data_IF_333568808605
#
_entry.id   IF_333568808605
#
_cell.length_a   1.000
_cell.length_b   1.000
_cell.length_c   1.000
_cell.angle_alpha   90.00
_cell.angle_beta   90.00
_cell.angle_gamma   90.00
#
_symmetry.space_group_name_H-M   'P 1'
#
loop_
_entity.id
_entity.type
_entity.pdbx_description
1 polymer ?
#
# COMPACT_ATOMS: atom_id res chain seq x y z
N UNK A 1 22.97 73.95 -55.66
CA UNK A 1 21.46 73.29 -56.10
C UNK A 1 21.49 71.84 -55.91
N UNK A 2 20.86 71.43 -55.36
CA UNK A 2 20.47 69.66 -54.95
C UNK A 2 21.27 69.23 -54.25
N UNK A 3 21.63 68.83 -52.69
CA UNK A 3 20.45 68.10 -52.04
C UNK A 3 20.66 66.67 -52.86
N UNK A 4 20.94 65.63 -52.28
CA UNK A 4 20.34 63.87 -51.69
C UNK A 4 21.52 63.36 -51.46
N UNK A 5 21.34 62.48 -49.87
CA UNK A 5 20.84 61.43 -49.46
C UNK A 5 21.51 59.70 -50.29
N UNK A 6 21.72 59.43 -49.69
CA UNK A 6 22.03 58.26 -48.19
C UNK A 6 22.97 57.53 -47.92
N UNK A 7 23.61 57.12 -46.86
CA UNK A 7 24.32 55.74 -46.46
C UNK A 7 24.11 54.21 -47.37
N UNK A 8 25.36 53.79 -48.04
CA UNK A 8 25.41 52.21 -47.95
C UNK A 8 25.45 51.65 -46.76
N UNK A 9 24.31 50.99 -46.35
CA UNK A 9 24.76 50.31 -45.54
C UNK A 9 25.13 48.69 -45.49
N UNK A 10 26.64 48.71 -45.52
CA UNK A 10 26.89 47.08 -46.24
C UNK A 10 26.82 46.11 -44.78
N UNK A 11 25.80 45.15 -45.12
CA UNK A 11 25.51 44.20 -44.79
C UNK A 11 26.17 43.19 -44.51
N UNK A 12 27.52 42.77 -43.96
CA UNK A 12 28.41 42.06 -43.20
C UNK A 12 27.38 40.61 -42.90
N UNK A 13 27.16 39.71 -44.01
CA UNK A 13 26.63 38.69 -44.14
C UNK A 13 27.87 37.77 -43.58
N UNK A 14 27.46 37.48 -42.00
CA UNK A 14 28.44 36.21 -41.58
C UNK A 14 27.56 35.05 -42.45
N UNK A 15 28.59 33.66 -43.21
CA UNK A 15 27.80 32.91 -43.34
C UNK A 15 27.31 31.98 -42.41
N UNK A 16 25.97 31.71 -42.26
CA UNK A 16 25.51 30.55 -41.29
C UNK A 16 25.95 29.32 -41.62
N UNK A 17 27.04 29.29 -40.51
CA UNK A 17 27.62 28.14 -40.17
C UNK A 17 26.53 27.04 -40.12
N UNK A 18 26.02 26.06 -41.00
CA UNK A 18 25.09 24.99 -40.76
C UNK A 18 25.69 24.25 -39.90
N UNK A 19 25.24 24.06 -38.74
CA UNK A 19 26.00 23.59 -37.59
C UNK A 19 25.34 21.76 -38.23
N UNK A 20 26.25 20.82 -38.52
CA UNK A 20 25.70 19.16 -39.28
C UNK A 20 24.70 19.04 -37.86
N UNK A 21 24.37 18.42 -38.12
CA UNK A 21 23.49 17.54 -36.86
C UNK A 21 24.61 16.88 -36.12
N UNK A 22 24.82 16.65 -34.76
CA UNK A 22 25.48 16.32 -34.28
C UNK A 22 24.98 14.57 -34.15
N UNK A 23 25.91 14.21 -34.85
CA UNK A 23 25.77 12.53 -34.89
C UNK A 23 25.34 12.14 -33.10
N UNK A 24 24.27 11.52 -32.73
CA UNK A 24 23.70 10.88 -31.43
C UNK A 24 25.43 10.18 -31.03
N UNK A 25 26.07 10.26 -30.30
CA UNK A 25 27.30 9.86 -29.92
C UNK A 25 26.75 8.49 -29.29
N UNK A 26 26.82 7.44 -30.40
CA UNK A 26 26.22 5.81 -29.89
C UNK A 26 27.04 5.56 -28.38
N UNK A 27 26.40 5.44 -27.31
CA UNK A 27 26.97 5.00 -26.23
C UNK A 27 27.84 4.20 -26.58
N UNK A 28 29.15 3.56 -26.37
CA UNK A 28 30.09 2.56 -26.67
C UNK A 28 29.41 1.53 -26.17
N UNK A 29 29.57 0.85 -27.50
CA UNK A 29 28.61 -0.79 -27.01
C UNK A 29 29.74 -1.71 -26.42
N UNK A 30 29.20 -1.96 -25.55
CA UNK A 30 30.18 -2.83 -24.16
C UNK A 30 30.52 -4.26 -24.87
N UNK A 31 31.66 -4.64 -24.83
CA UNK A 31 32.12 -5.54 -25.47
C UNK A 31 31.62 -7.07 -25.14
N UNK A 32 30.81 -7.71 -26.30
CA UNK A 32 30.37 -8.74 -26.13
C UNK A 32 30.55 -9.63 -24.72
N UNK A 33 31.62 -9.98 -24.39
CA UNK A 33 32.13 -10.87 -23.31
C UNK A 33 31.35 -10.51 -22.29
N UNK A 34 31.28 -9.07 -21.73
CA UNK A 34 30.47 -8.71 -20.52
C UNK A 34 28.98 -8.64 -20.97
N UNK A 35 28.42 -8.67 -22.14
CA UNK A 35 26.73 -8.82 -22.07
C UNK A 35 26.89 -9.65 -22.13
N UNK A 36 27.66 -11.06 -22.01
CA UNK A 36 27.01 -12.65 -21.86
C UNK A 36 27.00 -12.89 -20.72
N UNK A 37 28.24 -12.25 -19.86
CA UNK A 37 28.72 -12.43 -18.64
C UNK A 37 27.64 -11.40 -17.68
N UNK A 38 27.04 -10.63 -18.01
CA UNK A 38 26.02 -10.02 -17.29
C UNK A 38 24.55 -10.65 -17.63
N UNK A 39 24.45 -11.35 -18.57
CA UNK A 39 23.12 -12.41 -18.80
C UNK A 39 23.00 -13.08 -17.77
N UNK A 40 24.16 -14.34 -18.25
CA UNK A 40 24.65 -16.01 -17.70
C UNK A 40 24.16 -15.17 -15.83
N UNK A 41 24.89 -13.98 -16.20
CA UNK A 41 24.93 -13.88 -14.02
C UNK A 41 23.59 -13.71 -13.52
N UNK A 42 22.96 -12.53 -14.46
CA UNK A 42 21.26 -12.31 -13.96
C UNK A 42 20.57 -13.22 -14.23
N UNK A 43 20.72 -14.21 -14.58
CA UNK A 43 19.92 -15.93 -15.22
C UNK A 43 20.12 -16.64 -14.40
N UNK A 44 21.16 -16.96 -13.88
CA UNK A 44 21.36 -17.47 -12.19
C UNK A 44 21.07 -17.05 -11.09
N UNK A 45 20.92 -15.44 -10.88
CA UNK A 45 20.19 -14.58 -9.38
C UNK A 45 18.46 -14.79 -10.36
N UNK A 46 18.12 -15.23 -11.44
CA UNK A 46 16.47 -15.07 -11.68
C UNK A 46 16.23 -16.64 -10.53
N UNK A 47 17.13 -17.43 -10.81
CA UNK A 47 16.67 -19.00 -10.27
C UNK A 47 17.46 -19.21 -9.21
N UNK A 48 18.30 -18.30 -8.75
CA UNK A 48 18.82 -18.08 -6.93
C UNK A 48 17.71 -17.75 -6.55
N UNK A 49 16.90 -16.53 -6.72
CA UNK A 49 15.73 -15.75 -5.91
C UNK A 49 14.60 -16.59 -6.06
N UNK A 50 14.17 -17.45 -7.39
CA UNK A 50 12.70 -17.67 -7.58
C UNK A 50 13.18 -19.56 -6.29
N UNK A 51 14.26 -20.05 -6.33
CA UNK A 51 14.72 -21.18 -5.87
C UNK A 51 14.71 -20.98 -3.86
N UNK A 52 15.06 -19.81 -3.58
CA UNK A 52 15.56 -19.25 -1.93
C UNK A 52 14.22 -19.73 -1.10
N UNK A 53 13.34 -19.62 -1.31
CA UNK A 53 12.19 -19.64 -0.19
C UNK A 53 12.24 -20.87 -0.23
N UNK A 54 12.45 -22.02 -1.16
CA UNK A 54 12.62 -23.54 -0.90
C UNK A 54 13.66 -23.77 -0.74
N UNK A 55 14.80 -23.11 -0.69
CA UNK A 55 15.57 -23.86 -0.36
C UNK A 55 16.16 -23.49 1.42
N UNK A 56 16.02 -22.53 1.79
CA UNK A 56 15.62 -21.97 3.17
C UNK A 56 14.56 -22.47 4.14
N UNK A 57 13.66 -23.23 4.04
CA UNK A 57 12.38 -23.88 4.38
C UNK A 57 11.51 -23.40 5.70
N UNK A 58 10.83 -23.86 6.11
CA UNK A 58 10.01 -23.26 6.98
C UNK A 58 10.89 -22.19 8.36
N UNK A 59 10.30 -21.05 8.86
CA UNK A 59 10.83 -20.47 9.90
C UNK A 59 11.43 -21.53 11.23
N UNK A 60 12.51 -21.06 12.09
CA UNK A 60 12.92 -21.88 12.50
C UNK A 60 11.81 -21.93 13.87
N UNK A 61 11.73 -22.88 14.83
CA UNK A 61 11.16 -22.80 16.05
C UNK A 61 11.77 -21.85 17.20
N UNK A 62 13.22 -22.28 17.22
CA UNK A 62 13.71 -21.28 17.81
C UNK A 62 14.00 -19.64 17.45
N UNK A 63 13.65 -19.26 16.40
CA UNK A 63 13.63 -17.96 16.50
C UNK A 63 14.83 -16.92 15.80
N UNK A 64 15.10 -16.18 14.69
CA UNK A 64 16.42 -15.72 14.27
C UNK A 64 16.88 -14.99 15.12
N UNK A 65 18.44 -14.96 14.83
CA UNK A 65 19.01 -13.90 15.72
C UNK A 65 18.83 -12.55 15.97
N UNK A 66 18.95 -12.04 16.92
CA UNK A 66 18.11 -10.26 16.80
C UNK A 66 19.12 -9.37 15.72
N UNK A 67 20.58 -9.64 15.15
CA UNK A 67 20.80 -9.00 14.14
C UNK A 67 19.91 -9.26 12.43
N UNK A 68 19.45 -10.32 12.66
CA UNK A 68 18.88 -11.01 11.46
C UNK A 68 17.26 -10.18 11.48
N UNK A 69 16.75 -10.00 12.79
CA UNK A 69 15.24 -9.42 12.87
C UNK A 69 15.36 -7.53 12.37
N UNK A 70 16.49 -7.62 13.35
CA UNK A 70 16.83 -5.69 13.14
C UNK A 70 17.40 -5.52 11.36
N UNK A 71 17.66 -6.88 10.89
CA UNK A 71 18.20 -5.69 9.35
C UNK A 71 17.07 -6.02 8.37
N UNK A 72 16.65 -7.22 8.67
CA UNK A 72 15.01 -7.42 8.10
C UNK A 72 13.93 -6.60 8.28
N UNK A 73 13.90 -5.73 9.14
CA UNK A 73 13.34 -4.11 9.16
C UNK A 73 13.49 -3.56 8.63
N UNK A 74 14.76 -3.44 7.77
CA UNK A 74 14.48 -2.04 7.05
C UNK A 74 14.02 -2.43 5.51
N UNK A 75 12.87 -3.49 5.17
CA UNK A 75 12.46 -3.98 4.00
C UNK A 75 11.84 -2.59 3.43
N UNK A 76 10.52 -2.25 4.71
CA UNK A 76 9.81 -0.92 4.41
C UNK A 76 11.07 0.30 3.59
N UNK A 77 11.88 0.18 4.15
CA UNK A 77 13.16 1.74 3.92
C UNK A 77 13.59 1.34 2.63
N UNK A 78 13.89 0.38 2.16
CA UNK A 78 14.72 -0.04 0.98
C UNK A 78 13.46 -0.86 -0.32
N UNK A 79 12.26 -1.00 0.43
CA UNK A 79 11.42 -1.16 -0.93
C UNK A 79 10.72 0.52 -1.54
N UNK A 80 11.09 1.26 -1.13
CA UNK A 80 10.88 2.65 -1.85
C UNK A 80 11.65 3.09 -3.09
N UNK A 81 12.18 2.46 -3.05
CA UNK A 81 13.89 2.53 -3.87
C UNK A 81 13.34 2.20 -5.36
N UNK A 82 13.23 0.55 -5.41
CA UNK A 82 12.67 -0.26 -6.47
C UNK A 82 11.18 0.02 -7.31
N UNK A 83 10.35 0.86 -6.31
CA UNK A 83 9.04 1.56 -6.34
C UNK A 83 9.00 3.09 -7.86
N UNK A 84 9.95 3.52 -6.78
CA UNK A 84 10.12 5.34 -7.55
C UNK A 84 11.25 5.15 -8.62
N UNK A 85 11.80 4.12 -8.79
CA UNK A 85 12.87 3.88 -10.13
C UNK A 85 11.84 3.62 -10.88
N UNK A 86 11.32 2.43 -10.43
CA UNK A 86 10.94 1.49 -12.06
C UNK A 86 9.32 2.39 -12.72
N UNK A 87 8.40 3.88 -11.82
CA UNK A 87 7.78 4.07 -12.14
C UNK A 87 7.94 5.41 -13.06
N UNK A 88 9.41 5.68 -12.63
CA UNK A 88 10.12 6.69 -13.43
C UNK A 88 10.70 6.07 -14.75
N UNK A 89 11.27 4.73 -14.88
CA UNK A 89 11.78 4.10 -16.03
C UNK A 89 10.38 3.76 -16.93
N UNK A 90 8.91 3.95 -16.46
CA UNK A 90 7.67 3.58 -16.99
C UNK A 90 7.55 4.94 -17.73
N UNK A 91 7.85 5.93 -17.13
CA UNK A 91 7.73 7.35 -17.80
C UNK A 91 8.84 7.66 -18.39
N UNK A 92 9.90 7.22 -18.77
CA UNK A 92 11.07 7.50 -19.66
C UNK A 92 10.74 6.33 -20.69
N UNK A 93 10.05 5.75 -20.75
CA UNK A 93 9.44 4.81 -21.65
C UNK A 93 8.33 5.00 -22.51
N UNK A 94 7.28 5.58 -21.74
CA UNK A 94 6.15 6.06 -22.39
C UNK A 94 6.94 7.24 -23.25
N UNK A 95 7.87 8.12 -22.49
CA UNK A 95 8.16 9.63 -23.55
C UNK A 95 9.02 8.86 -24.88
N UNK A 96 9.69 7.80 -24.72
CA UNK A 96 10.20 7.20 -25.90
C UNK A 96 9.24 6.78 -26.98
N UNK A 97 7.75 6.48 -26.58
CA UNK A 97 6.48 6.34 -27.53
C UNK A 97 6.20 7.51 -28.21
N UNK A 98 6.48 8.66 -27.62
CA UNK A 98 5.89 9.93 -28.46
C UNK A 98 6.52 10.47 -29.93
N UNK A 99 5.74 10.40 -30.83
CA UNK A 99 6.23 10.78 -31.90
C UNK A 99 6.69 12.57 -31.90
N UNK A 100 7.95 12.73 -32.60
CA UNK A 100 8.76 13.89 -32.60
C UNK A 100 9.64 14.19 -31.63
N UNK A 101 10.25 13.44 -30.86
CA UNK A 101 11.46 13.30 -30.05
C UNK A 101 12.41 12.72 -30.56
N UNK A 102 13.37 13.68 -30.64
CA UNK A 102 14.61 13.73 -31.63
C UNK A 102 15.69 12.84 -30.47
N UNK A 103 15.62 12.71 -29.37
CA UNK A 103 16.30 12.33 -27.90
C UNK A 103 15.51 11.72 -27.00
N UNK A 104 15.90 10.19 -27.20
CA UNK A 104 15.42 9.11 -26.28
C UNK A 104 16.36 9.23 -25.20
N UNK A 105 14.83 9.13 -24.61
CA UNK A 105 15.63 8.94 -22.47
C UNK A 105 15.83 7.48 -22.15
N UNK A 106 17.39 7.29 -22.38
CA UNK A 106 17.93 6.46 -21.87
C UNK A 106 17.46 5.86 -19.82
N UNK A 107 16.57 5.05 -20.56
CA UNK A 107 16.19 3.90 -19.14
C UNK A 107 17.04 3.14 -18.79
N UNK A 108 18.31 2.40 -19.25
CA UNK A 108 19.19 1.29 -18.84
C UNK A 108 19.60 1.61 -17.47
N UNK A 109 20.11 2.80 -17.18
CA UNK A 109 20.73 3.00 -16.08
C UNK A 109 19.80 2.77 -14.84
N UNK A 110 18.64 3.90 -15.00
CA UNK A 110 17.50 3.70 -13.96
C UNK A 110 16.70 1.92 -13.76
N UNK A 111 17.04 1.47 -14.79
CA UNK A 111 15.83 0.32 -15.22
C UNK A 111 17.40 -1.23 -14.27
N UNK A 112 19.05 -0.96 -14.31
CA UNK A 112 19.31 -1.22 -13.48
C UNK A 112 19.52 -0.87 -11.90
N UNK A 113 19.33 0.08 -11.66
CA UNK A 113 19.08 0.35 -10.35
C UNK A 113 17.62 -0.23 -9.75
N UNK A 114 16.44 -0.20 -10.47
CA UNK A 114 15.21 -0.37 -10.05
C UNK A 114 15.60 -2.21 -9.68
N UNK A 115 15.84 -2.81 -10.48
CA UNK A 115 16.74 -4.32 -10.49
C UNK A 115 17.14 -4.35 -9.30
N UNK A 116 18.48 -4.11 -9.41
CA UNK A 116 19.06 -4.11 -8.18
C UNK A 116 18.49 -4.06 -6.62
N UNK A 117 17.73 -2.91 -6.15
CA UNK A 117 17.01 -2.57 -5.35
C UNK A 117 15.91 -3.10 -5.29
N UNK A 118 15.30 -3.84 -5.82
CA UNK A 118 13.96 -4.66 -6.07
C UNK A 118 15.10 -6.00 -5.22
N UNK A 119 15.46 -6.55 -5.74
CA UNK A 119 16.41 -7.69 -5.41
C UNK A 119 17.06 -7.70 -3.85
N UNK A 120 17.63 -6.26 -3.14
CA UNK A 120 17.57 -6.56 -2.24
C UNK A 120 16.51 -5.97 -1.29
N UNK A 121 15.62 -5.12 -1.66
CA UNK A 121 14.23 -5.49 -0.83
C UNK A 121 13.86 -6.46 -0.61
N UNK A 122 13.22 -7.36 -1.83
CA UNK A 122 12.86 -9.05 -1.45
C UNK A 122 13.77 -9.90 -0.83
N UNK A 123 15.27 -9.77 -0.79
CA UNK A 123 15.95 -10.32 0.52
C UNK A 123 15.45 -9.67 1.63
N UNK A 124 15.65 -8.32 1.92
CA UNK A 124 15.21 -8.27 3.24
C UNK A 124 13.57 -8.42 3.62
N UNK A 125 12.75 -8.29 2.26
CA UNK A 125 11.40 -9.20 2.71
C UNK A 125 11.03 -10.49 3.21
N UNK A 126 12.20 -11.39 2.76
CA UNK A 126 12.22 -12.93 3.12
C UNK A 126 13.12 -12.41 4.57
N UNK A 127 13.90 -12.15 5.33
CA UNK A 127 14.42 -11.62 6.49
C UNK A 127 13.21 -11.50 7.41
N UNK A 128 12.00 -10.58 6.87
CA UNK A 128 11.37 -9.85 7.83
C UNK A 128 10.18 -10.68 7.96
N UNK A 129 9.19 -11.52 7.13
CA UNK A 129 9.02 -12.71 6.69
C UNK A 129 9.27 -13.71 8.36
N UNK A 130 10.52 -14.32 8.34
CA UNK A 130 10.98 -15.25 9.19
C UNK A 130 11.12 -14.69 10.42
N UNK A 131 10.69 -13.30 10.76
CA UNK A 131 11.01 -12.96 11.83
C UNK A 131 9.52 -12.38 12.81
N UNK A 132 8.44 -12.59 12.02
CA UNK A 132 7.43 -11.90 12.00
C UNK A 132 6.51 -13.18 12.22
N UNK A 133 6.24 -14.10 13.48
CA UNK A 133 4.93 -14.74 13.59
C UNK A 133 3.70 -15.06 13.90
N UNK A 134 3.56 -13.61 13.73
CA UNK A 134 2.28 -12.68 14.20
C UNK A 134 0.91 -12.57 13.14
N UNK A 135 1.73 -12.70 11.87
CA UNK A 135 0.67 -12.37 10.52
C UNK A 135 0.31 -13.30 9.81
N UNK A 136 -0.76 -13.10 9.63
CA UNK A 136 -1.65 -14.13 8.27
C UNK A 136 -0.54 -14.65 7.51
N UNK A 137 -0.39 -16.08 7.42
CA UNK A 137 0.79 -16.80 6.51
C UNK A 137 0.11 -17.03 5.04
N UNK A 138 -0.36 -16.78 4.94
CA UNK A 138 -1.63 -16.73 3.47
C UNK A 138 -0.87 -15.38 3.05
N UNK A 139 -1.86 -14.21 3.49
CA UNK A 139 -1.21 -12.83 3.01
C UNK A 139 0.62 -12.51 3.22
N UNK A 140 0.99 -12.90 3.62
CA UNK A 140 2.52 -12.60 3.89
C UNK A 140 3.17 -13.34 3.18
N UNK A 141 3.23 -14.81 2.70
CA UNK A 141 3.43 -15.26 1.95
C UNK A 141 3.28 -15.23 0.44
N UNK A 142 1.91 -14.81 0.00
CA UNK A 142 1.34 -14.19 -1.48
C UNK A 142 2.07 -12.57 -1.61
N UNK A 143 2.49 -11.72 -0.37
CA UNK A 143 3.26 -11.00 -0.39
C UNK A 143 4.51 -11.00 -0.78
N UNK A 144 5.58 -12.26 -0.31
CA UNK A 144 6.58 -12.59 -0.11
C UNK A 144 7.14 -13.19 -1.51
N UNK A 145 6.27 -13.71 -2.09
CA UNK A 145 6.56 -14.39 -3.43
C UNK A 145 5.54 -13.20 -4.54
N UNK A 146 5.17 -12.81 -4.61
CA UNK A 146 4.60 -11.32 -5.45
C UNK A 146 5.82 -10.74 -5.57
N UNK A 147 6.51 -10.33 -4.32
CA UNK A 147 7.63 -9.48 -4.15
C UNK A 147 9.15 -9.92 -5.28
N UNK A 148 9.03 -11.53 -4.71
CA UNK A 148 10.22 -12.39 -5.59
C UNK A 148 9.78 -12.54 -6.92
N UNK A 149 8.67 -12.87 -7.37
CA UNK A 149 8.29 -12.50 -8.57
C UNK A 149 8.53 -10.86 -9.52
N UNK A 150 8.08 -9.83 -8.89
CA UNK A 150 8.73 -8.14 -9.00
C UNK A 150 9.88 -8.66 -9.42
N UNK A 151 10.85 -8.54 -8.15
CA UNK A 151 12.71 -8.80 -8.39
C UNK A 151 12.81 -9.65 -9.84
N UNK A 152 12.49 -10.98 -9.89
CA UNK A 152 12.59 -11.40 -10.45
C UNK A 152 12.52 -10.75 -12.75
N UNK A 153 11.15 -10.68 -12.64
CA UNK A 153 10.58 -9.84 -13.69
C UNK A 153 11.52 -8.38 -14.20
N UNK A 154 11.71 -7.54 -12.75
CA UNK A 154 12.84 -6.33 -13.30
C UNK A 154 14.22 -6.48 -13.56
N UNK A 155 14.62 -7.82 -12.90
CA UNK A 155 16.20 -8.41 -13.70
C UNK A 155 15.78 -8.75 -14.94
N UNK A 156 14.88 -9.27 -15.31
CA UNK A 156 14.95 -9.44 -16.86
C UNK A 156 14.54 -8.67 -17.91
N UNK A 157 13.93 -7.75 -16.97
CA UNK A 157 13.34 -6.26 -18.06
C UNK A 157 14.73 -5.91 -17.96
N UNK A 158 15.58 -5.83 -17.31
CA UNK A 158 17.54 -5.15 -17.40
C UNK A 158 17.76 -5.89 -18.29
N UNK A 159 18.10 -7.25 -18.14
CA UNK A 159 18.69 -7.87 -19.38
C UNK A 159 18.32 -7.86 -20.72
N UNK A 160 16.83 -7.72 -20.57
CA UNK A 160 16.52 -7.28 -22.53
C UNK A 160 16.59 -6.12 -22.52
N UNK A 161 16.39 -4.96 -21.70
CA UNK A 161 17.04 -3.63 -22.20
C UNK A 161 18.97 -3.26 -22.37
N UNK A 162 19.20 -4.37 -21.76
CA UNK A 162 21.24 -4.69 -22.57
C UNK A 162 20.81 -5.18 -24.09
N UNK A 163 20.13 -6.03 -24.00
CA UNK A 163 20.68 -6.23 -25.36
C UNK A 163 19.64 -5.50 -26.76
N UNK A 164 18.23 -5.27 -26.29
CA UNK A 164 17.71 -4.10 -27.07
C UNK A 164 18.71 -2.79 -27.26
N UNK A 165 19.58 -2.32 -26.31
CA UNK A 165 20.16 -1.19 -26.68
C UNK A 165 21.22 -2.04 -27.66
N UNK A 166 22.21 -2.64 -27.30
CA UNK A 166 23.35 -3.65 -28.10
C UNK A 166 22.69 -3.39 -29.62
N UNK A 167 21.40 -4.17 -29.52
CA UNK A 167 20.80 -4.67 -30.82
C UNK A 167 19.70 -2.97 -31.95
N UNK A 168 20.33 -2.07 -31.45
CA UNK A 168 19.56 -0.70 -31.86
C UNK A 168 18.41 -0.09 -32.04
N UNK A 169 17.24 -1.37 -31.25
CA UNK A 169 15.70 -1.33 -30.51
C UNK A 169 15.23 -2.88 -31.02
N UNK A 170 16.01 -3.92 -31.50
CA UNK A 170 15.17 -5.03 -32.17
C UNK A 170 14.82 -5.77 -30.18
N UNK A 171 13.80 -6.05 -30.37
CA UNK A 171 13.13 -6.79 -29.30
C UNK A 171 12.63 -5.23 -27.74
N UNK A 172 12.42 -4.07 -28.70
CA UNK A 172 11.88 -3.19 -27.63
C UNK A 172 10.71 -4.04 -27.34
N UNK A 173 9.77 -4.64 -28.04
CA UNK A 173 8.64 -5.01 -27.39
C UNK A 173 9.02 -6.20 -26.03
N UNK A 174 9.73 -6.94 -26.18
CA UNK A 174 9.75 -7.88 -25.11
C UNK A 174 10.26 -7.35 -24.06
N UNK A 175 11.07 -6.12 -24.41
CA UNK A 175 11.72 -5.53 -22.82
C UNK A 175 9.94 -5.10 -22.21
N UNK A 176 9.23 -4.10 -22.72
CA UNK A 176 8.27 -3.59 -22.23
C UNK A 176 7.32 -4.48 -21.75
N UNK A 177 7.22 -5.89 -22.63
CA UNK A 177 6.40 -6.66 -21.68
C UNK A 177 6.72 -7.45 -20.14
N UNK A 178 8.17 -7.53 -20.41
CA UNK A 178 9.17 -7.60 -18.94
C UNK A 178 8.36 -6.44 -18.05
N UNK A 179 8.87 -5.26 -18.08
CA UNK A 179 8.43 -4.23 -17.77
C UNK A 179 7.32 -3.93 -17.04
N UNK A 180 6.08 -3.80 -18.20
CA UNK A 180 4.86 -3.58 -17.77
C UNK A 180 4.27 -5.01 -16.50
N UNK A 181 4.74 -6.17 -16.79
CA UNK A 181 4.82 -6.91 -15.99
C UNK A 181 5.29 -7.52 -14.50
N UNK A 182 6.28 -6.64 -14.79
CA UNK A 182 7.19 -5.99 -13.24
C UNK A 182 6.74 -4.89 -12.95
N UNK A 183 6.05 -4.22 -13.11
CA UNK A 183 5.13 -2.48 -12.51
C UNK A 183 3.47 -3.75 -11.98
N UNK A 184 3.07 -4.40 -12.92
CA UNK A 184 1.70 -5.36 -12.14
C UNK A 184 1.77 -5.85 -11.39
N UNK A 185 2.82 -6.87 -11.11
CA UNK A 185 3.47 -7.62 -10.03
C UNK A 185 4.14 -6.38 -9.14
N UNK A 186 4.77 -5.47 -9.11
CA UNK A 186 4.55 -4.42 -8.39
C UNK A 186 3.25 -3.99 -7.52
N UNK A 187 2.46 -3.42 -8.14
CA UNK A 187 1.21 -3.42 -8.30
C UNK A 187 0.81 -3.95 -7.15
N UNK A 188 0.03 -5.20 -7.42
CA UNK A 188 -0.10 -6.14 -6.85
C UNK A 188 0.23 -6.77 -5.13
N UNK A 189 2.03 -6.96 -5.35
CA UNK A 189 2.30 -6.93 -4.21
C UNK A 189 2.88 -5.51 -3.32
N UNK A 190 2.46 -4.61 -3.75
CA UNK A 190 2.06 -3.64 -3.01
C UNK A 190 0.53 -3.30 -2.46
N UNK A 191 -0.09 -3.47 -2.57
CA UNK A 191 -1.26 -4.02 -2.27
C UNK A 191 -1.46 -5.09 -0.79
N UNK A 192 -0.72 -6.03 -1.56
CA UNK A 192 -0.86 -6.91 -0.45
C UNK A 192 0.15 -6.31 0.83
N UNK A 193 1.36 -5.82 0.72
CA UNK A 193 1.92 -4.97 1.70
C UNK A 193 1.38 -4.05 2.29
N UNK A 194 0.32 -3.08 1.69
CA UNK A 194 -0.37 -2.15 2.36
C UNK A 194 -1.82 -3.37 3.37
N UNK A 195 -2.14 -4.06 2.71
CA UNK A 195 -3.09 -5.01 3.35
C UNK A 195 -2.67 -5.42 4.42
N UNK A 196 -0.87 -6.06 4.42
CA UNK A 196 -0.42 -6.49 6.11
C UNK A 196 -0.34 -5.36 7.14
N UNK A 197 -0.37 -4.27 6.49
CA UNK A 197 -0.20 -2.75 7.76
C UNK A 197 -1.73 -2.02 8.04
N UNK A 198 -2.34 -1.83 7.13
CA UNK A 198 -3.18 -1.40 7.50
C UNK A 198 -4.96 -2.01 7.31
N UNK A 199 -4.84 -3.49 7.05
CA UNK A 199 -6.09 -4.38 6.89
C UNK A 199 -6.31 -4.54 5.81
N UNK A 200 -7.11 -5.45 5.48
CA UNK A 200 -7.63 -5.93 4.35
C UNK A 200 -8.72 -4.52 4.01
N UNK A 201 -8.87 -4.30 2.49
CA UNK A 201 -9.50 -3.36 1.86
C UNK A 201 -9.51 -1.85 2.38
N UNK A 202 -7.95 -1.47 2.96
CA UNK A 202 -7.78 -0.07 3.38
C UNK A 202 -8.08 0.75 1.97
N UNK A 203 -7.43 0.21 0.20
CA UNK A 203 -7.79 1.25 -0.71
C UNK A 203 -8.61 1.24 -0.85
N UNK A 204 -9.87 0.11 -0.86
CA UNK A 204 -11.25 0.14 -1.23
C UNK A 204 -12.09 0.40 -0.06
N UNK A 205 -11.76 1.17 1.30
CA UNK A 205 -12.57 1.38 2.08
C UNK A 205 -13.27 3.01 1.92
N UNK A 206 -12.92 3.70 1.25
CA UNK A 206 -13.05 4.92 0.60
C UNK A 206 -13.70 5.22 -0.98
N UNK A 207 -13.76 3.88 -1.73
CA UNK A 207 -14.28 3.67 -2.73
C UNK A 207 -15.44 4.34 -2.91
N UNK A 208 -15.51 5.09 -3.96
CA UNK A 208 -17.20 5.84 -4.95
C UNK A 208 -17.92 4.68 -4.95
N UNK A 209 -19.31 4.36 -4.63
CA UNK A 209 -20.04 3.19 -5.01
C UNK A 209 -20.12 2.77 -6.68
N UNK A 210 -20.22 3.93 -7.66
CA UNK A 210 -19.64 3.00 -9.06
C UNK A 210 -18.44 2.14 -8.81
N UNK A 211 -17.46 2.50 -8.16
CA UNK A 211 -16.34 1.56 -7.92
C UNK A 211 -16.64 0.40 -7.44
N UNK A 212 -17.70 0.60 -6.07
CA UNK A 212 -17.33 -0.64 -5.29
C UNK A 212 -18.22 -1.38 -5.73
N UNK A 213 -19.63 -1.15 -7.12
CA UNK A 213 -20.30 -1.98 -7.69
C UNK A 213 -19.57 -2.72 -8.58
N UNK A 214 -18.41 -1.99 -9.37
CA UNK A 214 -17.28 -2.66 -10.29
C UNK A 214 -16.70 -3.78 -9.61
N UNK A 215 -16.35 -3.40 -8.39
CA UNK A 215 -15.49 -4.45 -7.47
C UNK A 215 -16.08 -5.44 -7.18
N UNK A 216 -17.32 -5.45 -7.13
CA UNK A 216 -18.03 -6.27 -6.37
C UNK A 216 -17.90 -6.43 -4.72
N UNK A 217 -17.62 -5.38 -4.11
CA UNK A 217 -18.09 -4.76 -3.12
C UNK A 217 -19.60 -4.43 -2.53
N UNK A 218 -19.76 -4.67 -1.11
CA UNK A 218 -20.79 -4.41 -0.67
C UNK A 218 -21.86 -3.07 -0.66
N UNK A 219 -22.69 -2.19 -1.47
CA UNK A 219 -23.26 -1.29 -1.23
C UNK A 219 -22.96 -0.50 -0.17
N UNK A 220 -22.19 0.56 0.07
CA UNK A 220 -22.30 1.80 1.00
C UNK A 220 -23.77 2.46 1.04
N UNK A 221 -24.29 1.65 2.30
CA UNK A 221 -26.16 2.27 2.74
C UNK A 221 -25.25 3.78 2.93
N UNK A 222 -26.07 4.70 2.55
CA UNK A 222 -25.94 6.36 3.10
C UNK A 222 -27.00 6.24 3.65
N UNK A 223 -26.83 5.59 5.44
CA UNK A 223 -28.09 5.67 6.29
C UNK A 223 -28.25 7.27 6.81
N UNK A 224 -28.60 7.52 5.70
CA UNK A 224 -28.44 9.74 5.75
C UNK A 224 -30.13 9.90 6.04
N UNK A 225 -31.23 9.33 5.87
CA UNK A 225 -32.70 9.51 5.68
C UNK A 225 -33.53 8.08 5.86
N UNK A 226 -33.04 7.36 6.84
CA UNK A 226 -33.55 5.98 7.32
C UNK A 226 -34.09 6.26 8.62
N UNK A 227 -35.39 6.04 8.95
CA UNK A 227 -35.91 5.97 10.26
C UNK A 227 -35.46 5.24 11.50
N UNK A 228 -34.97 5.95 12.29
CA UNK A 228 -33.96 5.91 13.32
C UNK A 228 -34.64 4.31 13.81
N UNK A 229 -36.02 4.06 14.07
CA UNK A 229 -36.11 2.84 14.07
C UNK A 229 -35.93 1.30 13.86
N UNK A 230 -35.43 1.34 12.53
CA UNK A 230 -34.51 0.40 11.80
C UNK A 230 -33.40 0.49 11.59
N UNK A 231 -32.85 1.10 12.12
CA UNK A 231 -31.20 0.85 12.02
C UNK A 231 -31.10 -0.40 13.26
N UNK A 232 -29.72 -1.42 12.83
CA UNK A 232 -29.00 -2.06 13.52
C UNK A 232 -28.14 -1.64 14.40
N UNK A 233 -27.88 -1.45 15.49
CA UNK A 233 -26.91 -1.18 16.00
C UNK A 233 -25.41 -1.66 16.13
N UNK A 234 -25.80 -2.76 16.33
CA UNK A 234 -24.41 -3.94 16.15
C UNK A 234 -23.75 -3.21 14.19
N UNK A 235 -24.64 -3.94 13.74
CA UNK A 235 -23.74 -3.83 12.20
C UNK A 235 -23.69 -1.77 11.66
N UNK A 236 -24.82 -1.04 12.02
CA UNK A 236 -24.79 0.46 11.57
C UNK A 236 -24.44 1.52 12.82
N UNK A 237 -24.33 1.35 13.62
CA UNK A 237 -23.05 1.74 14.25
C UNK A 237 -21.72 1.06 15.44
N UNK A 238 -21.60 0.39 15.45
CA UNK A 238 -20.80 -0.61 16.71
C UNK A 238 -19.60 -1.05 15.12
N UNK A 239 -20.33 -1.50 14.43
CA UNK A 239 -19.64 -2.09 13.71
C UNK A 239 -18.43 -0.98 13.11
N UNK A 240 -18.68 -0.06 12.31
CA UNK A 240 -17.82 0.89 11.59
C UNK A 240 -17.06 1.79 12.98
N UNK A 241 -17.05 1.50 14.28
CA UNK A 241 -16.13 2.26 15.17
C UNK A 241 -15.18 1.11 15.06
N UNK A 242 -15.56 0.04 14.94
CA UNK A 242 -14.26 -1.12 15.48
C UNK A 242 -13.64 -1.15 14.20
N UNK A 243 -14.11 -1.24 13.07
CA UNK A 243 -13.29 -1.21 11.59
C UNK A 243 -12.66 -0.17 11.42
N UNK A 244 -12.53 1.46 11.93
CA UNK A 244 -11.72 1.95 12.32
C UNK A 244 -11.07 2.13 13.13
N UNK A 245 -11.36 1.83 14.34
CA UNK A 245 -9.74 1.57 15.69
C UNK A 245 -9.41 0.61 16.06
N UNK A 246 -10.11 -0.59 15.65
CA UNK A 246 -9.52 -2.12 16.41
C UNK A 246 -9.06 -2.72 15.49
N UNK A 247 -9.95 -3.14 14.26
CA UNK A 247 -9.68 -4.14 13.13
C UNK A 247 -8.15 -4.13 12.65
N UNK A 248 -7.29 -2.74 11.92
CA UNK A 248 -6.24 -2.61 11.83
C UNK A 248 -5.31 -3.79 13.21
N UNK A 249 -5.46 -4.15 14.55
CA UNK A 249 -4.96 -5.13 15.16
C UNK A 249 -5.47 -6.21 15.31
N UNK A 250 -7.12 -6.46 15.41
CA UNK A 250 -7.63 -7.31 16.37
C UNK A 250 -8.82 -7.72 14.85
N UNK A 251 -8.14 -8.64 13.95
CA UNK A 251 -8.22 -8.72 12.41
C UNK A 251 -8.18 -10.64 12.33
N UNK A 252 -8.73 -11.14 11.39
CA UNK A 252 -8.30 -12.44 11.15
C UNK A 252 -6.46 -13.03 10.86
N UNK A 253 -5.94 -11.67 10.45
CA UNK A 253 -4.46 -11.37 10.19
C UNK A 253 -3.81 -11.41 11.25
N UNK A 254 -4.26 -10.10 11.85
CA UNK A 254 -3.88 -10.01 13.43
C UNK A 254 -4.52 -9.74 14.27
N UNK A 255 -3.56 -10.74 15.47
CA UNK A 255 -4.50 -11.09 16.19
C UNK A 255 -4.09 -10.81 17.44
N UNK A 256 -3.24 -9.30 17.83
CA UNK A 256 -2.94 -8.83 19.22
C UNK A 256 -3.69 -9.62 20.50
N UNK A 257 -3.20 -10.01 21.42
CA UNK A 257 -3.63 -10.38 22.51
C UNK A 257 -4.42 -11.62 22.26
N UNK A 258 -4.32 -12.45 21.25
CA UNK A 258 -5.51 -13.30 20.57
C UNK A 258 -6.71 -13.32 20.49
N UNK A 259 -7.28 -11.39 20.02
CA UNK A 259 -8.53 -11.16 20.25
C UNK A 259 -8.48 -10.79 18.91
N UNK A 260 -9.89 -11.22 18.49
CA UNK A 260 -10.45 -11.43 16.86
C UNK A 260 -11.80 -10.58 16.99
N UNK A 261 -11.86 -9.23 16.35
CA UNK A 261 -13.02 -8.48 16.59
C UNK A 261 -13.92 -8.38 15.45
N UNK A 262 -13.36 -8.86 14.51
CA UNK A 262 -14.18 -8.73 13.01
C UNK A 262 -14.90 -9.92 12.63
N UNK A 263 -15.23 -10.89 13.58
CA UNK A 263 -16.18 -12.04 13.63
C UNK A 263 -17.07 -11.46 15.42
N UNK A 264 -18.89 -11.64 15.04
CA UNK A 264 -18.97 -11.37 16.37
C UNK A 264 -18.74 -12.37 17.29
N UNK A 265 -18.51 -13.41 16.88
CA UNK A 265 -18.89 -14.65 18.12
C UNK A 265 -17.42 -14.38 18.53
N UNK A 266 -16.70 -14.21 18.22
CA UNK A 266 -14.92 -13.81 18.35
C UNK A 266 -14.84 -12.82 19.29
N UNK A 267 -15.63 -11.66 18.97
CA UNK A 267 -15.70 -10.33 19.90
C UNK A 267 -16.21 -10.64 20.87
N UNK A 268 -16.97 -11.32 21.55
CA UNK A 268 -17.73 -11.63 22.51
C UNK A 268 -16.53 -12.84 23.07
N UNK A 269 -16.23 -13.33 22.59
CA UNK A 269 -15.23 -14.86 23.36
C UNK A 269 -13.95 -14.08 23.99
N UNK A 270 -13.21 -12.79 22.92
CA UNK A 270 -12.41 -12.55 23.68
C UNK A 270 -11.32 -13.59 23.30
N UNK A 271 -10.25 -12.93 24.43
CA UNK A 271 -8.80 -13.33 24.20
C UNK A 271 -7.94 -14.29 24.99
N UNK A 272 -6.45 -14.05 25.22
CA UNK A 272 -5.50 -14.30 26.09
C UNK A 272 -6.21 -14.07 27.08
N UNK A 273 -6.66 -13.41 27.76
CA UNK A 273 -7.16 -12.08 29.07
C UNK A 273 -8.64 -12.45 28.96
N UNK A 274 -9.28 -13.13 29.08
CA UNK A 274 -10.71 -13.96 28.95
C UNK A 274 -11.58 -13.47 28.21
N UNK A 275 -13.16 -13.42 28.93
CA UNK A 275 -14.05 -12.64 27.63
C UNK A 275 -13.90 -11.21 26.86
N UNK A 276 -13.87 -11.07 25.74
CA UNK A 276 -13.91 -9.70 25.13
C UNK A 276 -15.05 -8.62 25.74
N UNK A 277 -15.97 -9.23 25.43
CA UNK A 277 -17.43 -8.46 25.81
C UNK A 277 -18.11 -9.78 26.81
N UNK A 278 -18.85 -9.02 27.47
CA UNK A 278 -20.21 -9.55 28.56
C UNK A 278 -21.13 -9.42 28.38
N UNK A 279 -21.74 -9.65 27.80
CA UNK A 279 -23.35 -9.14 27.39
C UNK A 279 -23.94 -8.23 28.72
N UNK A 280 -24.86 -7.29 28.83
CA UNK A 280 -24.90 -6.76 30.08
C UNK A 280 -24.11 -6.24 30.61
N UNK A 281 -23.08 -6.07 30.71
CA UNK A 281 -21.88 -5.39 31.78
C UNK A 281 -20.72 -4.95 30.80
N UNK A 282 -20.84 -3.73 30.39
CA UNK A 282 -19.69 -2.83 29.95
C UNK A 282 -18.46 -2.88 30.86
N UNK A 283 -18.70 -2.23 32.01
CA UNK A 283 -17.91 -2.22 33.40
C UNK A 283 -16.49 -3.92 33.05
N UNK A 284 -17.62 -4.66 33.67
CA UNK A 284 -17.02 -6.05 33.34
C UNK A 284 -15.99 -6.44 31.93
N UNK A 285 -16.54 -6.09 30.75
CA UNK A 285 -15.98 -6.52 29.81
C UNK A 285 -14.56 -6.08 29.61
N UNK A 286 -13.66 -6.51 29.01
CA UNK A 286 -12.17 -6.88 28.87
C UNK A 286 -12.03 -5.27 27.64
N UNK A 287 -12.87 -5.28 26.44
CA UNK A 287 -12.39 -4.13 25.73
C UNK A 287 -12.67 -2.82 26.59
N UNK A 288 -13.34 -2.76 27.07
CA UNK A 288 -13.61 -1.45 27.66
C UNK A 288 -12.80 -1.02 28.94
N UNK A 289 -12.45 -1.97 29.41
CA UNK A 289 -11.20 -1.63 31.12
C UNK A 289 -10.55 -1.33 30.04
N UNK A 290 -9.21 -1.91 29.00
CA UNK A 290 -8.41 -1.54 27.96
C UNK A 290 -8.50 -0.13 27.37
N UNK A 291 -9.83 0.18 27.07
CA UNK A 291 -10.20 1.37 26.55
C UNK A 291 -10.21 2.79 27.70
N UNK A 292 -10.36 2.31 28.77
CA UNK A 292 -10.30 3.09 29.89
C UNK A 292 -8.98 3.52 30.52
N UNK A 293 -8.22 2.43 30.27
CA UNK A 293 -6.86 2.64 31.07
C UNK A 293 -6.35 4.05 30.49
N UNK A 294 -5.28 4.73 31.37
CA UNK A 294 -4.51 5.73 31.16
C UNK A 294 -3.74 6.06 29.73
N UNK A 295 -3.50 6.84 29.07
CA UNK A 295 -2.62 6.59 27.62
C UNK A 295 -1.62 6.23 27.68
N UNK A 296 -1.00 6.60 28.54
CA UNK A 296 0.17 6.05 28.89
C UNK A 296 0.34 4.76 29.46
N UNK A 297 -0.58 3.93 29.55
CA UNK A 297 -0.22 2.32 30.18
C UNK A 297 0.07 1.54 28.92
N UNK A 298 0.43 0.32 29.01
CA UNK A 298 1.42 0.13 27.88
C UNK A 298 0.13 -1.27 27.23
N UNK A 299 -1.21 -1.66 28.34
CA UNK A 299 -2.25 -2.37 28.31
C UNK A 299 -3.75 -1.10 27.47
N UNK A 300 -3.51 -0.15 27.51
CA UNK A 300 -4.07 0.66 26.56
C UNK A 300 -4.24 0.40 25.11
N UNK A 301 -5.85 0.78 24.88
CA UNK A 301 -6.33 0.74 23.13
C UNK A 301 -7.14 1.74 23.45
N UNK A 302 -6.88 1.92 21.81
CA UNK A 302 -5.86 1.49 20.62
C UNK A 302 -4.34 2.23 21.79
N UNK A 303 -3.45 1.46 20.86
CA UNK A 303 -2.09 1.69 21.65
C UNK A 303 -1.80 2.92 21.18
N UNK A 304 -0.57 3.64 21.66
CA UNK A 304 0.16 4.97 21.43
C UNK A 304 0.67 5.16 20.21
N UNK A 305 -0.01 6.64 19.74
CA UNK A 305 0.20 6.56 18.17
C UNK A 305 -1.00 6.29 16.92
N UNK A 306 -1.89 5.95 17.66
CA UNK A 306 -3.25 5.30 17.20
C UNK A 306 -4.33 6.43 17.17
N UNK A 307 -4.98 6.61 16.70
CA UNK A 307 -6.59 7.88 17.14
C UNK A 307 -7.45 6.77 17.83
N UNK A 308 -7.26 7.18 18.85
CA UNK A 308 -8.29 7.05 20.31
C UNK A 308 -10.18 7.56 19.88
N UNK A 309 -10.98 6.60 20.62
CA UNK A 309 -11.88 6.22 20.44
C UNK A 309 -12.82 7.98 20.82
N UNK A 310 -13.84 8.70 20.24
CA UNK A 310 -13.85 10.25 20.76
C UNK A 310 -15.32 9.62 21.91
N UNK A 311 -15.22 10.00 22.57
CA UNK A 311 -16.40 10.18 23.97
C UNK A 311 -17.48 9.85 23.13
N UNK A 312 -18.21 10.02 21.91
CA UNK A 312 -19.37 9.52 21.73
C UNK A 312 -19.52 8.16 21.15
N UNK A 313 -18.19 7.86 20.35
CA UNK A 313 -18.16 6.51 20.21
C UNK A 313 -18.39 5.45 21.62
N UNK A 314 -17.05 5.48 22.16
CA UNK A 314 -17.19 4.90 23.46
C UNK A 314 -18.45 4.75 24.47
N UNK A 315 -18.81 5.75 24.31
CA UNK A 315 -20.89 6.03 24.94
C UNK A 315 -21.35 5.10 23.90
N UNK A 316 -21.56 4.79 22.91
CA UNK A 316 -22.11 3.97 22.08
C UNK A 316 -22.15 2.55 22.36
N UNK A 317 -20.63 2.58 22.27
CA UNK A 317 -20.66 1.09 22.50
C UNK A 317 -20.87 0.24 23.88
N UNK A 318 -20.18 0.99 25.26
CA UNK A 318 -21.15 0.76 26.37
C UNK A 318 -22.66 0.57 26.32
N UNK A 319 -22.87 1.06 25.73
CA UNK A 319 -24.87 1.15 25.56
C UNK A 319 -25.07 -0.08 25.29
N UNK A 320 -24.32 -0.16 23.77
CA UNK A 320 -25.01 -1.49 23.50
C UNK A 320 -23.86 -2.56 23.91
N UNK A 321 -23.36 -2.19 24.52
CA UNK A 321 -22.75 -3.90 25.68
C UNK A 321 -23.77 -3.83 26.58
N UNK A 322 -23.90 -2.73 27.55
CA UNK A 322 -25.41 -3.05 28.68
C UNK A 322 -26.32 -3.24 28.59
N UNK A 323 -26.97 -3.42 26.71
CA UNK A 323 -27.93 -3.61 26.25
C UNK A 323 -27.88 -4.94 25.77
N UNK A 324 -27.43 -5.93 26.34
CA UNK A 324 -27.09 -7.33 25.95
C UNK A 324 -26.08 -7.46 24.61
N UNK A 325 -25.20 -6.77 24.34
CA UNK A 325 -24.22 -6.70 22.92
C UNK A 325 -24.79 -7.24 21.69
N UNK A 326 -26.41 -7.43 21.35
CA UNK A 326 -27.08 -7.90 20.32
C UNK A 326 -26.67 -7.61 19.04
N UNK A 327 -26.57 -8.74 17.97
CA UNK A 327 -26.27 -8.50 17.02
C UNK A 327 -27.32 -7.96 15.75
N UNK A 328 -28.68 -8.32 16.46
CA UNK A 328 -29.69 -8.27 15.44
C UNK A 328 -30.81 -7.08 16.11
N UNK A 329 -30.12 -6.37 17.21
CA UNK A 329 -31.02 -5.51 18.09
C UNK A 329 -31.17 -4.63 16.96
N UNK A 330 -32.20 -3.72 17.13
CA UNK A 330 -32.88 -2.72 16.51
C UNK A 330 -33.06 -1.12 16.87
N UNK A 331 -32.33 -0.29 17.13
CA UNK A 331 -32.34 1.64 17.93
C UNK A 331 -33.38 1.44 18.63
N UNK A 332 -34.68 1.01 18.18
CA UNK A 332 -36.15 1.54 18.46
C UNK A 332 -35.93 0.27 20.01
N UNK A 333 -35.73 -0.91 19.64
CA UNK A 333 -35.99 -1.98 20.64
C UNK A 333 -35.14 -1.59 21.97
N UNK A 334 -33.84 -0.57 21.88
CA UNK A 334 -32.98 -0.39 22.58
C UNK A 334 -33.73 0.55 23.95
N UNK A 335 -33.07 0.98 25.15
CA UNK A 335 -33.29 1.98 25.76
C UNK A 335 -32.39 3.10 25.74
N UNK A 336 -32.69 4.42 24.93
CA UNK A 336 -31.67 4.93 24.74
C UNK A 336 -31.75 6.38 26.06
N UNK A 337 -30.65 6.31 26.36
CA UNK A 337 -30.50 7.81 27.70
C UNK A 337 -30.03 9.04 26.79
N UNK A 338 -30.27 9.48 27.35
CA UNK A 338 -30.28 10.97 26.93
C UNK A 338 -28.59 11.62 26.61
N UNK A 339 -27.55 10.50 26.81
CA UNK A 339 -26.43 10.60 26.46
C UNK A 339 -26.26 10.23 25.37
N UNK A 340 -26.86 8.83 25.21
CA UNK A 340 -26.96 8.02 23.56
C UNK A 340 -27.54 9.35 23.34
N UNK A 341 -28.76 9.32 22.96
CA UNK A 341 -28.91 10.39 21.96
C UNK A 341 -28.12 11.73 21.24
N UNK A 342 -27.68 12.15 21.95
CA UNK A 342 -26.68 12.93 22.13
C UNK A 342 -25.51 12.20 21.11
N UNK A 343 -24.90 11.31 21.72
CA UNK A 343 -23.97 10.59 21.09
C UNK A 343 -24.24 10.09 19.69
N UNK A 344 -25.32 9.74 19.32
CA UNK A 344 -26.23 9.31 18.12
C UNK A 344 -26.40 10.58 17.27
N UNK A 345 -26.79 11.63 17.89
CA UNK A 345 -26.55 13.30 16.86
C UNK A 345 -25.33 13.84 16.39
N UNK A 346 -24.41 13.45 17.72
CA UNK A 346 -22.71 13.83 17.02
C UNK A 346 -22.22 12.94 16.04
N UNK A 347 -22.68 12.01 15.49
CA UNK A 347 -22.27 10.90 14.85
C UNK A 347 -22.75 11.26 13.50
N UNK A 348 -23.85 11.36 13.29
CA UNK A 348 -24.86 12.37 12.09
C UNK A 348 -23.88 13.53 11.80
N UNK A 349 -23.48 14.29 12.31
CA UNK A 349 -22.79 15.85 12.35
C UNK A 349 -21.33 15.40 11.79
N UNK A 350 -21.14 14.48 12.33
CA UNK A 350 -19.57 13.66 11.55
C UNK A 350 -19.65 13.18 10.10
N UNK A 351 -20.72 12.33 9.67
CA UNK A 351 -20.98 12.22 8.52
C UNK A 351 -21.69 12.88 7.43
N UNK A 352 -22.40 13.94 7.78
CA UNK A 352 -23.04 14.93 7.33
C UNK A 352 -21.61 15.95 6.98
N UNK A 353 -20.71 16.07 7.48
CA UNK A 353 -19.43 17.26 7.64
C UNK A 353 -18.95 16.61 6.74
N UNK A 354 -18.82 15.25 6.19
CA UNK A 354 -17.42 14.91 4.87
C UNK A 354 -18.43 15.25 3.73
N UNK A 355 -19.88 15.31 3.54
CA UNK A 355 -20.10 15.69 2.28
C UNK A 355 -20.23 17.24 1.87
N UNK A 356 -19.51 18.36 2.88
CA UNK A 356 -20.22 19.75 2.15
C UNK A 356 -18.45 20.67 3.04
N UNK A 357 -17.80 20.82 2.63
CA UNK A 357 -16.51 21.94 2.70
C UNK A 357 -17.27 22.95 3.24
N UNK A 358 -16.98 23.67 4.26
CA UNK A 358 -17.87 25.11 4.52
C UNK A 358 -16.62 26.15 4.00
N UNK A 359 -17.17 26.53 2.88
CA UNK A 359 -16.95 27.66 2.69
C UNK A 359 -16.50 28.77 3.81
N UNK A 360 -15.91 29.16 4.78
CA UNK A 360 -15.39 29.64 5.33
C UNK A 360 -15.63 31.71 4.63
N UNK A 361 -16.23 32.37 5.62
CA UNK A 361 -16.29 33.61 5.16
C UNK A 361 -15.02 34.53 4.55
#
# INVERSE_FOLDING_TARGET
MRIQKTARRERNRHPLRIRRPMTQRAIPNQPAKRQILLTVGGVFLIAALGLLPFLVGPPPVEGLPEIVKFIGRFHPVVLHLPIGILVWVLVQEGLNLLPGKRERASSRTAAGFAAASAVTASLLGLLLYYSMPEYDKDLAERHLYGGILFSCLAVAAYLVKIRVDASGGRGAVVYRIFLLASAGTMGAASHDGASLTHGRGYLTEHAPQPLRNWLGLPERHFSGSGDEASLVVYTDLIVPILEQKCYSCHNAEKQKGRYRMDEYELLLAGGKEGDGIIPGDAAGSNVIVRIELPEDDDEHMPPEGKKDLAAHELTLLKWWIDQGASKDAKAADLTETAEVKQALERLRQVDAGHGTSPSRP
#
